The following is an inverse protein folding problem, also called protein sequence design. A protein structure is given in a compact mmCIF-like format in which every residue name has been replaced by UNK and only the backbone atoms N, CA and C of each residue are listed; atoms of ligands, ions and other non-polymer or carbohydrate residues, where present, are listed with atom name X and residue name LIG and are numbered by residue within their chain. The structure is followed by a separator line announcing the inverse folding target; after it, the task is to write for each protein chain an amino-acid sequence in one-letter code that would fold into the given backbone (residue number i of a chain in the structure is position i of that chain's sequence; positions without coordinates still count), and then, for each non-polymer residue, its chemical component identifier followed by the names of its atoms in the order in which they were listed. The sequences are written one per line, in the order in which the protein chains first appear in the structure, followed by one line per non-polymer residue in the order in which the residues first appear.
data_IF_841502595620
#
_entry.id   IF_841502595620
#
_cell.length_a   1.000
_cell.length_b   1.000
_cell.length_c   1.000
_cell.angle_alpha   90.00
_cell.angle_beta   90.00
_cell.angle_gamma   90.00
#
_symmetry.space_group_name_H-M   'P 1'
#
loop_
_entity.id
_entity.type
_entity.pdbx_description
1 polymer ?
#
# COMPACT_ATOMS: atom_id res chain seq x y z
N UNK A 1 -5.72 -10.10 0.26
CA UNK A 1 -5.18 -9.95 -1.08
C UNK A 1 -6.17 -10.33 -1.91
N UNK A 2 -6.72 -9.29 -2.87
CA UNK A 2 -7.50 -9.12 -4.02
C UNK A 2 -6.87 -8.64 -5.46
N UNK A 3 -7.08 -9.34 -6.20
CA UNK A 3 -7.14 -9.09 -7.29
C UNK A 3 -7.96 -9.32 -9.00
N UNK A 4 -7.77 -8.39 -9.61
CA UNK A 4 -8.52 -7.95 -10.85
C UNK A 4 -9.04 -9.37 -11.72
N UNK A 5 -9.50 -9.13 -13.58
CA UNK A 5 -9.56 -10.42 -13.76
C UNK A 5 -7.99 -10.47 -14.80
N UNK A 6 -7.46 -9.94 -14.61
CA UNK A 6 -6.02 -9.99 -15.16
C UNK A 6 -5.60 -10.58 -14.45
N UNK A 7 -5.68 -11.04 -13.20
CA UNK A 7 -4.64 -11.23 -11.79
C UNK A 7 -3.61 -10.29 -11.42
N UNK A 8 -3.80 -8.92 -11.49
CA UNK A 8 -3.19 -7.88 -11.14
C UNK A 8 -3.85 -7.59 -9.37
N UNK A 9 -2.56 -7.36 -8.73
CA UNK A 9 -2.94 -7.04 -7.28
C UNK A 9 -3.53 -6.04 -7.51
N UNK A 10 -5.26 -5.74 -6.91
CA UNK A 10 -5.84 -4.40 -6.79
C UNK A 10 -6.32 -3.71 -5.08
N UNK A 11 -6.38 -5.13 -4.14
CA UNK A 11 -6.37 -4.65 -2.79
C UNK A 11 -5.32 -5.63 -1.96
N UNK A 12 -4.13 -4.79 -1.45
CA UNK A 12 -3.40 -5.35 -0.15
C UNK A 12 -3.84 -4.56 1.21
N UNK A 13 -4.05 -5.88 2.31
CA UNK A 13 -4.27 -5.31 3.13
C UNK A 13 -3.72 -6.26 4.15
N UNK A 14 -2.90 -5.49 5.08
CA UNK A 14 -2.20 -6.31 6.18
C UNK A 14 -1.69 -5.58 7.45
N UNK A 15 -3.15 -4.96 7.78
CA UNK A 15 -3.32 -4.38 8.87
C UNK A 15 -3.12 -5.27 10.02
N UNK A 16 -3.10 -4.71 10.82
CA UNK A 16 -2.96 -5.22 12.46
C UNK A 16 -1.52 -6.45 12.48
N UNK A 17 -0.75 -6.26 12.03
CA UNK A 17 0.73 -7.47 11.86
C UNK A 17 2.03 -7.04 12.52
N UNK A 18 2.88 -7.74 12.48
CA UNK A 18 4.24 -7.30 13.49
C UNK A 18 5.59 -6.92 12.20
N UNK A 19 4.87 -6.46 10.97
CA UNK A 19 5.39 -5.74 10.09
C UNK A 19 6.60 -4.96 10.68
N UNK A 20 7.90 -4.88 10.08
CA UNK A 20 8.65 -3.92 10.37
C UNK A 20 9.42 -3.59 8.97
N UNK A 21 10.33 -2.36 9.60
CA UNK A 21 11.08 -1.89 8.58
C UNK A 21 10.36 -0.79 7.46
N UNK A 22 10.88 -0.45 6.13
CA UNK A 22 10.65 0.39 5.36
C UNK A 22 9.99 -0.51 4.39
N UNK A 23 8.66 0.59 3.91
CA UNK A 23 7.93 -0.28 2.39
C UNK A 23 9.03 0.21 1.21
N UNK A 24 9.07 -0.98 0.94
CA UNK A 24 9.82 -1.09 -0.50
C UNK A 24 9.67 -0.65 -1.63
N UNK A 25 10.20 0.09 -2.20
CA UNK A 25 10.10 1.10 -3.75
C UNK A 25 9.43 -0.24 -4.68
N UNK A 26 10.03 -1.12 -4.74
CA UNK A 26 8.62 -2.43 -5.37
C UNK A 26 7.42 -2.30 -5.13
N UNK A 27 6.76 -1.52 -4.69
CA UNK A 27 5.17 -2.02 -4.36
C UNK A 27 4.76 -0.85 -5.12
N UNK A 28 5.68 0.21 -5.88
CA UNK A 28 4.93 1.03 -6.95
C UNK A 28 4.95 0.27 -7.81
N UNK A 29 5.64 -1.20 -8.29
CA UNK A 29 5.05 -1.87 -9.42
C UNK A 29 4.06 -2.57 -9.41
N UNK A 30 3.32 -2.29 -8.34
CA UNK A 30 1.25 -3.20 -8.03
C UNK A 30 0.88 -1.58 -8.50
N UNK A 31 0.83 -1.22 -10.38
CA UNK A 31 -0.12 -0.01 -10.77
C UNK A 31 -1.60 -0.14 -11.17
N UNK A 32 -2.32 -2.24 -10.60
CA UNK A 32 -3.51 -1.93 -10.28
C UNK A 32 -4.11 -1.61 -9.16
N UNK A 33 -3.28 -1.28 -8.03
CA UNK A 33 -3.39 -1.67 -6.74
C UNK A 33 -4.10 0.07 -6.82
N UNK A 34 -5.49 -0.48 -5.47
CA UNK A 34 -5.82 0.31 -4.98
C UNK A 34 -6.39 1.07 -3.85
N UNK A 35 -5.63 -0.03 -2.94
CA UNK A 35 -5.69 -0.28 -1.52
C UNK A 35 -4.89 -1.00 -1.07
N UNK A 36 -4.35 0.32 -0.26
CA UNK A 36 -2.92 -0.58 0.79
C UNK A 36 -3.04 -0.46 2.10
N UNK A 37 -3.75 -0.99 3.11
CA UNK A 37 -3.83 -1.50 4.21
C UNK A 37 -2.00 -1.30 5.08
N UNK A 38 -2.15 -1.13 5.78
CA UNK A 38 -0.71 -1.32 6.86
C UNK A 38 -1.04 -0.63 8.13
N UNK A 39 -1.80 -0.19 8.16
CA UNK A 39 -2.66 -0.25 9.93
C UNK A 39 -1.97 -0.56 10.90
N UNK A 40 -1.57 -0.51 11.93
CA UNK A 40 -0.97 -1.39 13.35
C UNK A 40 -0.33 -1.84 12.87
N UNK A 41 0.79 -1.69 12.26
CA UNK A 41 2.15 -2.45 11.50
C UNK A 41 3.54 -1.39 12.94
N UNK A 42 4.77 -2.10 12.30
CA UNK A 42 5.94 -1.11 13.33
C UNK A 42 6.23 -0.35 11.97
N UNK A 43 6.09 -0.27 10.62
CA UNK A 43 6.59 -0.03 9.29
C UNK A 43 7.18 1.58 10.04
N UNK A 44 7.90 1.87 9.31
CA UNK A 44 9.35 3.12 9.61
C UNK A 44 9.87 3.50 8.06
N UNK A 45 10.13 4.82 8.33
CA UNK A 45 10.74 5.55 7.22
C UNK A 45 9.80 6.13 6.43
N UNK A 46 9.88 6.98 5.14
CA UNK A 46 9.48 7.39 4.67
C UNK A 46 8.09 6.82 3.56
N UNK A 47 7.07 7.12 3.41
CA UNK A 47 6.49 6.48 2.26
C UNK A 47 6.84 6.71 1.00
N UNK A 48 7.21 5.90 0.17
CA UNK A 48 7.95 5.75 -1.07
C UNK A 48 7.29 6.72 -2.32
N UNK A 49 8.13 7.38 -2.69
CA UNK A 49 7.01 8.26 -3.75
C UNK A 49 5.97 8.05 -4.94
N UNK A 50 6.18 6.58 -5.02
CA UNK A 50 5.87 5.51 -6.29
C UNK A 50 4.87 5.14 -5.71
N UNK A 51 3.99 4.92 -4.30
CA UNK A 51 2.50 5.13 -3.93
C UNK A 51 1.93 6.62 -3.92
N UNK A 52 3.03 7.61 -3.69
CA UNK A 52 2.29 9.38 -4.00
C UNK A 52 1.55 9.68 -5.06
N UNK A 53 2.86 9.17 -6.15
CA UNK A 53 2.16 9.03 -8.05
C UNK A 53 1.49 8.25 -7.79
N UNK A 54 1.31 7.29 -7.60
CA UNK A 54 0.04 6.35 -7.68
C UNK A 54 -1.57 6.63 -7.27
N UNK A 55 -1.26 7.41 -6.22
CA UNK A 55 -2.61 8.08 -5.58
C UNK A 55 -3.08 9.29 -6.66
N UNK A 56 -2.79 9.57 -7.30
CA UNK A 56 -2.87 10.49 -8.15
C UNK A 56 -4.21 10.48 -9.59
N UNK A 57 -4.09 9.42 -9.53
CA UNK A 57 -4.68 8.98 -11.21
C UNK A 57 -5.90 7.91 -10.16
N UNK A 58 -6.24 7.73 -9.08
CA UNK A 58 -7.56 7.27 -8.98
C UNK A 58 -7.32 7.65 -7.38
N UNK A 59 -8.93 7.45 -6.51
CA UNK A 59 -8.96 8.10 -5.87
C UNK A 59 -8.41 7.12 -4.10
N UNK A 60 -7.52 6.78 -4.41
CA UNK A 60 -6.50 6.00 -2.94
C UNK A 60 -6.49 6.21 -1.73
N UNK A 61 -7.06 6.31 -0.67
CA UNK A 61 -7.23 6.47 0.45
C UNK A 61 -5.91 5.99 0.99
N UNK A 62 -5.05 6.59 1.24
CA UNK A 62 -4.11 5.33 2.06
C UNK A 62 -4.42 6.24 4.14
N UNK A 63 -5.01 5.17 3.86
CA UNK A 63 -5.26 6.09 5.46
C UNK A 63 -4.09 6.03 6.57
N UNK A 64 -3.77 6.49 7.16
CA UNK A 64 -2.71 7.40 7.94
C UNK A 64 -2.77 6.35 9.69
N UNK A 65 -1.75 5.97 9.70
CA UNK A 65 -1.87 5.12 11.14
C UNK A 65 -1.68 6.73 12.46
N UNK A 66 -3.07 6.66 12.45
CA UNK A 66 -2.75 7.75 13.89
C UNK A 66 -3.78 6.33 14.72
N UNK A 67 -2.59 6.20 15.89
CA UNK A 67 -2.75 5.49 17.05
C UNK A 67 -3.27 6.56 18.08
#
# INVERSE_FOLDING_TARGET
MRVDDSNRVVRLVLTDNNLRGSIPSGIGNLTSLSLLGLGENHIEGAIPPELAVAARDSGRAVRSNEG
#
